data_IF_957131896064
#
_entry.id   IF_957131896064
#
_cell.length_a   1.000
_cell.length_b   1.000
_cell.length_c   1.000
_cell.angle_alpha   90.00
_cell.angle_beta   90.00
_cell.angle_gamma   90.00
#
_symmetry.space_group_name_H-M   'P 1'
#
loop_
_entity.id
_entity.type
_entity.pdbx_description
1 polymer ?
#
# COMPACT_ATOMS: atom_id res chain seq x y z
N UNK A 1 -7.56 19.78 1.08
CA UNK A 1 -7.39 18.19 0.75
C UNK A 1 -7.06 17.60 2.24
N UNK A 2 -8.19 16.98 2.61
CA UNK A 2 -8.08 16.80 4.11
C UNK A 2 -7.06 15.67 4.65
N UNK A 3 -5.93 16.27 5.22
CA UNK A 3 -4.86 15.35 5.72
C UNK A 3 -5.09 14.59 6.73
N UNK A 4 -5.18 13.67 6.57
CA UNK A 4 -5.42 12.57 8.09
C UNK A 4 -4.19 12.40 8.63
N UNK A 5 -3.83 13.00 10.18
CA UNK A 5 -2.86 12.45 10.76
C UNK A 5 -3.26 11.21 12.13
N UNK A 6 -3.22 10.02 11.38
CA UNK A 6 -2.53 9.15 12.63
C UNK A 6 -1.23 9.04 13.38
N UNK A 7 -1.13 9.33 14.68
CA UNK A 7 0.05 9.50 15.75
C UNK A 7 -0.06 8.00 16.19
N UNK A 8 0.63 7.66 16.55
CA UNK A 8 1.27 5.72 16.87
C UNK A 8 -0.36 5.68 18.11
N UNK A 9 -0.50 5.65 18.50
CA UNK A 9 -1.51 4.63 19.04
C UNK A 9 -1.32 2.94 18.17
N UNK A 10 -0.89 2.10 19.40
CA UNK A 10 -0.52 0.85 18.92
C UNK A 10 -1.81 -0.05 17.75
N UNK A 11 -2.85 1.02 17.60
CA UNK A 11 -3.70 0.37 16.90
C UNK A 11 -3.66 0.47 15.22
N UNK A 12 -3.85 -0.66 14.69
CA UNK A 12 -3.78 -1.56 12.65
C UNK A 12 -4.57 -0.25 12.89
N UNK A 13 -4.62 0.16 11.38
CA UNK A 13 -5.53 1.09 10.95
C UNK A 13 -6.24 0.65 9.59
N UNK A 14 -7.54 0.91 9.01
CA UNK A 14 -8.12 0.14 8.00
C UNK A 14 -8.29 1.42 7.07
N UNK A 15 -8.05 1.23 6.14
CA UNK A 15 -8.21 2.21 4.90
C UNK A 15 -9.31 1.80 4.29
N UNK A 16 -9.81 2.83 3.23
CA UNK A 16 -11.10 2.45 2.68
C UNK A 16 -11.56 3.61 1.69
N UNK A 17 -12.86 3.15 0.74
CA UNK A 17 -13.65 4.58 0.13
C UNK A 17 -14.71 3.81 0.75
N UNK A 18 -15.63 5.45 0.79
CA UNK A 18 -17.23 4.78 0.34
C UNK A 18 -17.39 5.42 -0.78
N UNK A 19 -18.37 4.34 -1.45
CA UNK A 19 -18.38 4.47 -2.83
C UNK A 19 -20.07 4.05 -3.05
N UNK A 20 -20.82 4.36 -4.05
CA UNK A 20 -22.17 3.85 -3.74
C UNK A 20 -22.84 3.39 -2.99
N UNK A 21 -22.98 3.94 -1.97
CA UNK A 21 -23.39 3.84 -0.57
C UNK A 21 -22.56 2.49 0.04
N UNK A 22 -21.50 1.64 -0.48
CA UNK A 22 -21.15 0.57 -0.01
C UNK A 22 -19.37 1.12 0.83
N UNK A 23 -19.04 0.74 1.88
CA UNK A 23 -18.10 0.63 2.51
C UNK A 23 -16.83 -0.56 2.20
N UNK A 24 -15.74 -0.43 1.24
CA UNK A 24 -14.55 -0.98 0.54
C UNK A 24 -13.61 -0.75 1.50
N UNK A 25 -13.13 -1.46 2.38
CA UNK A 25 -11.70 -1.56 2.73
C UNK A 25 -10.53 -2.22 2.17
N UNK A 26 -10.00 -1.32 1.54
CA UNK A 26 -8.39 -1.97 0.85
C UNK A 26 -7.55 -3.03 1.52
N UNK A 27 -6.85 -1.67 2.93
CA UNK A 27 -6.10 -2.10 3.04
C UNK A 27 -5.13 -1.62 4.58
N UNK A 28 -5.11 -2.30 5.06
CA UNK A 28 -4.84 -1.82 6.69
C UNK A 28 -3.30 -1.97 6.87
N UNK A 29 -2.67 -0.60 8.06
CA UNK A 29 -1.58 -0.99 7.67
C UNK A 29 -1.05 -0.44 9.81
N UNK A 30 0.20 -0.86 10.16
CA UNK A 30 0.59 -0.14 11.58
C UNK A 30 1.83 -0.80 11.56
N UNK A 31 2.32 -0.48 12.85
CA UNK A 31 3.63 -0.51 13.32
C UNK A 31 3.56 -1.42 14.52
N UNK A 32 4.92 -2.21 14.76
CA UNK A 32 4.69 -2.74 15.56
C UNK A 32 5.83 -1.80 16.76
N UNK A 33 5.99 -2.72 18.25
CA UNK A 33 6.88 -1.97 19.08
C UNK A 33 8.65 -2.11 18.86
N UNK A 34 9.09 -2.35 17.35
CA UNK A 34 10.19 -2.57 17.32
C UNK A 34 10.75 -1.58 16.07
N UNK A 35 9.48 -0.92 16.14
CA UNK A 35 9.25 -0.24 14.63
C UNK A 35 9.15 -0.48 13.29
N UNK A 36 8.80 -1.67 13.40
CA UNK A 36 8.56 -2.46 12.14
C UNK A 36 7.31 -1.95 11.60
N UNK A 37 6.96 -2.06 9.99
CA UNK A 37 5.96 -1.41 9.54
C UNK A 37 5.59 -2.36 8.98
N UNK A 38 4.23 -2.55 9.06
CA UNK A 38 3.30 -3.99 8.41
C UNK A 38 2.08 -3.52 7.67
N UNK A 39 2.27 -3.60 6.58
CA UNK A 39 0.87 -3.64 5.44
C UNK A 39 0.19 -5.13 5.27
N UNK A 40 -1.20 -4.95 5.37
CA UNK A 40 -1.92 -6.22 5.21
C UNK A 40 -2.90 -5.71 3.87
N UNK A 41 -2.92 -6.23 2.54
CA UNK A 41 -4.46 -5.91 2.03
C UNK A 41 -5.46 -6.95 2.44
N UNK A 42 -6.41 -5.91 2.03
CA UNK A 42 -7.80 -7.00 1.70
C UNK A 42 -8.16 -7.22 0.37
N UNK A 43 -9.07 -8.28 -0.04
CA UNK A 43 -9.42 -8.46 -1.49
C UNK A 43 -11.41 -8.72 -1.07
N UNK A 44 -11.92 -8.34 -1.49
CA UNK A 44 -13.54 -8.28 -1.76
C UNK A 44 -13.82 -9.81 -2.56
N UNK A 45 -13.42 -10.03 -3.06
CA UNK A 45 -13.54 -11.56 -4.35
C UNK A 45 -12.63 -12.09 -4.25
N UNK A 46 -12.89 -13.43 -5.13
CA UNK A 46 -11.98 -14.48 -5.12
C UNK A 46 -11.22 -14.08 -6.77
N UNK A 47 -10.55 -12.90 -6.53
CA UNK A 47 -9.72 -12.27 -7.26
C UNK A 47 -8.14 -12.92 -6.73
N UNK A 48 -7.36 -13.68 -7.38
CA UNK A 48 -6.30 -13.96 -7.86
C UNK A 48 -5.50 -12.27 -7.97
N UNK A 49 -4.47 -11.86 -6.95
CA UNK A 49 -3.67 -10.70 -7.10
C UNK A 49 -2.56 -11.42 -7.60
N UNK A 50 -2.22 -10.79 -8.66
CA UNK A 50 -0.86 -10.66 -8.87
C UNK A 50 0.16 -10.22 -8.16
N UNK A 51 1.00 -10.40 -8.06
CA UNK A 51 2.66 -9.72 -7.50
C UNK A 51 3.61 -9.64 -8.24
N UNK A 52 4.57 -8.68 -8.41
CA UNK A 52 5.53 -7.97 -9.46
C UNK A 52 6.44 -7.25 -9.11
N UNK A 53 7.76 -7.17 -9.88
CA UNK A 53 8.50 -6.36 -9.44
C UNK A 53 8.06 -5.53 -10.40
N UNK A 54 8.23 -3.47 -10.20
CA UNK A 54 8.22 -2.51 -10.99
C UNK A 54 9.36 -2.01 -11.26
N UNK A 55 9.70 -1.61 -12.10
CA UNK A 55 10.67 -0.28 -12.28
C UNK A 55 10.11 0.76 -12.34
N UNK A 56 10.56 2.04 -11.45
CA UNK A 56 9.99 3.21 -11.67
C UNK A 56 10.81 4.31 -12.57
N UNK A 57 10.29 4.27 -13.67
CA UNK A 57 10.96 5.45 -14.43
C UNK A 57 10.44 6.53 -14.78
N UNK A 58 10.39 7.71 -14.85
CA UNK A 58 10.19 9.15 -14.62
C UNK A 58 8.48 9.18 -14.03
N UNK A 59 9.07 8.70 -12.66
CA UNK A 59 7.55 8.86 -12.07
C UNK A 59 6.26 7.96 -11.99
N UNK A 60 6.23 7.20 -13.76
CA UNK A 60 5.77 6.61 -14.05
C UNK A 60 5.74 5.13 -14.04
N UNK A 61 4.79 4.28 -13.79
CA UNK A 61 5.19 2.78 -13.61
C UNK A 61 4.89 2.30 -15.21
N UNK A 62 6.03 1.67 -15.51
CA UNK A 62 5.96 0.78 -16.63
C UNK A 62 5.55 -0.60 -15.92
N UNK A 63 4.87 -1.14 -16.96
CA UNK A 63 4.84 -2.86 -17.27
C UNK A 63 6.58 -3.15 -17.46
N UNK A 64 6.87 -4.27 -16.44
CA UNK A 64 8.07 -5.05 -16.93
C UNK A 64 7.42 -6.27 -16.76
N UNK A 65 8.12 -7.45 -17.48
CA UNK A 65 7.86 -8.54 -17.74
C UNK A 65 8.33 -9.38 -16.23
N UNK A 66 7.28 -10.17 -15.52
CA UNK A 66 7.27 -10.56 -13.92
C UNK A 66 7.98 -11.99 -14.50
N UNK A 67 9.00 -11.76 -13.28
CA UNK A 67 10.20 -13.29 -12.85
C UNK A 67 9.47 -14.16 -12.21
N UNK A 68 8.24 -13.88 -11.48
CA UNK A 68 7.79 -14.60 -10.92
C UNK A 68 6.22 -14.05 -10.98
N UNK A 69 5.06 -14.81 -10.98
CA UNK A 69 3.35 -14.37 -10.35
C UNK A 69 3.25 -15.75 -9.21
N UNK A 70 2.75 -15.02 -8.54
CA UNK A 70 2.32 -15.59 -6.90
C UNK A 70 0.85 -15.22 -6.88
N UNK A 71 0.06 -15.90 -7.12
CA UNK A 71 -1.56 -15.60 -6.74
C UNK A 71 -1.66 -15.87 -5.45
N UNK A 72 -2.64 -14.84 -4.44
CA UNK A 72 -3.04 -14.98 -3.58
C UNK A 72 -4.33 -14.59 -3.40
N UNK A 73 -5.28 -15.79 -2.42
CA UNK A 73 -6.88 -15.58 -2.37
C UNK A 73 -7.20 -14.60 -1.58
N UNK A 74 -6.68 -14.58 -1.04
CA UNK A 74 -7.20 -13.63 0.81
C UNK A 74 -6.54 -12.24 1.20
N UNK A 75 -5.43 -12.04 0.27
CA UNK A 75 -4.66 -10.86 -0.30
C UNK A 75 -3.58 -11.27 0.78
N UNK A 76 -2.20 -10.32 1.03
CA UNK A 76 -1.22 -10.59 1.38
C UNK A 76 -0.96 -9.50 2.65
N UNK A 77 0.49 -9.89 3.14
CA UNK A 77 1.26 -9.02 4.47
C UNK A 77 2.65 -8.82 4.12
N UNK A 78 2.57 -7.35 3.56
CA UNK A 78 4.14 -7.21 3.76
C UNK A 78 4.41 -6.28 4.93
N UNK A 79 5.64 -6.92 5.39
CA UNK A 79 6.55 -6.48 6.37
C UNK A 79 7.82 -5.92 6.17
N UNK A 80 7.70 -4.57 6.91
CA UNK A 80 9.34 -4.29 6.45
C UNK A 80 10.03 -3.69 7.72
N UNK A 81 11.24 -4.37 8.21
CA UNK A 81 12.10 -4.52 9.17
C UNK A 81 13.50 -3.64 9.58
N UNK A 82 13.25 -2.70 10.37
CA UNK A 82 14.08 -1.74 10.26
C UNK A 82 16.02 -2.33 10.89
N UNK A 83 15.55 -3.33 11.87
CA UNK A 83 16.94 -3.94 12.64
C UNK A 83 17.48 -4.86 11.49
N UNK A 84 16.26 -5.99 11.17
CA UNK A 84 16.51 -6.87 9.93
C UNK A 84 17.24 -6.91 8.53
N UNK A 85 16.89 -5.20 8.55
CA UNK A 85 17.09 -4.73 7.01
C UNK A 85 16.69 -5.68 6.06
N UNK A 86 15.31 -6.37 5.92
CA UNK A 86 14.21 -6.57 5.11
C UNK A 86 12.94 -6.74 5.43
N UNK A 87 12.64 -7.07 3.90
CA UNK A 87 11.06 -6.83 3.70
C UNK A 87 10.71 -8.41 3.42
N UNK A 88 9.71 -8.99 3.68
CA UNK A 88 8.71 -10.20 3.63
C UNK A 88 7.32 -9.86 3.00
N UNK A 89 6.92 -10.53 1.89
CA UNK A 89 5.48 -10.45 1.59
C UNK A 89 5.12 -12.00 2.28
N UNK A 90 3.60 -12.46 3.14
CA UNK A 90 3.25 -13.36 3.13
C UNK A 90 1.65 -13.51 2.99
N UNK A 91 1.69 -14.81 2.38
CA UNK A 91 -0.16 -14.82 1.96
C UNK A 91 -1.06 -14.70 4.04
N UNK A 92 -1.98 -14.31 3.72
CA UNK A 92 -2.95 -14.18 4.73
C UNK A 92 -3.59 -15.20 4.92
N UNK A 93 -3.77 -15.83 4.38
CA UNK A 93 -4.09 -17.19 4.71
C UNK A 93 -3.49 -18.47 4.95
N UNK A 94 -2.38 -18.48 3.96
CA UNK A 94 -1.57 -19.56 4.56
C UNK A 94 -0.65 -19.38 5.32
N UNK A 95 0.01 -18.49 5.54
CA UNK A 95 1.05 -17.86 6.55
C UNK A 95 2.01 -17.99 5.71
N UNK A 96 1.90 -18.80 4.64
CA UNK A 96 3.50 -18.73 3.98
C UNK A 96 4.24 -17.37 3.65
N UNK A 97 5.41 -17.50 3.37
CA UNK A 97 6.50 -16.84 2.96
C UNK A 97 6.41 -16.96 1.55
N UNK A 98 5.79 -15.87 0.63
CA UNK A 98 5.61 -15.48 -0.80
C UNK A 98 6.87 -15.18 -1.23
N UNK A 99 7.32 -13.94 -0.63
CA UNK A 99 9.06 -13.47 -1.09
C UNK A 99 9.46 -12.54 0.31
N UNK A 100 11.21 -12.78 0.14
CA UNK A 100 11.54 -12.25 0.82
C UNK A 100 12.65 -11.31 0.60
N UNK A 101 13.15 -10.57 0.79
CA UNK A 101 13.66 -9.73 0.16
C UNK A 101 15.10 -8.68 1.54
N UNK A 102 16.05 -8.94 1.24
CA UNK A 102 17.04 -7.78 1.94
C UNK A 102 17.03 -6.75 1.23
N UNK A 103 16.93 -5.65 2.15
CA UNK A 103 16.81 -3.93 1.55
C UNK A 103 17.79 -3.06 2.56
N UNK A 104 18.98 -2.58 2.14
CA UNK A 104 19.35 -1.91 3.46
C UNK A 104 18.81 -0.75 3.02
N UNK A 105 17.68 -0.04 3.66
CA UNK A 105 16.49 0.98 3.64
C UNK A 105 16.58 2.21 5.19
N UNK A 106 17.65 1.47 5.99
CA UNK A 106 17.18 1.54 7.53
C UNK A 106 18.85 2.01 7.82
N UNK A 107 19.38 2.99 8.63
CA UNK A 107 18.19 4.19 8.48
C UNK A 107 17.32 5.52 7.34
N UNK A 108 17.01 5.94 7.20
CA UNK A 108 15.80 6.19 6.37
C UNK A 108 16.69 7.63 6.03
N UNK A 109 17.97 7.93 5.11
CA UNK A 109 18.12 8.57 4.67
C UNK A 109 17.68 9.91 3.67
N UNK A 110 16.96 9.11 2.60
CA UNK A 110 15.79 9.65 1.02
C UNK A 110 14.87 9.09 1.49
N UNK A 111 13.30 9.41 0.67
CA UNK A 111 12.19 9.02 0.68
C UNK A 111 12.59 7.31 -0.71
N UNK A 112 11.73 6.66 -0.13
CA UNK A 112 11.64 5.90 -1.10
C UNK A 112 10.23 5.15 -1.20
N UNK A 113 9.90 4.23 -2.69
CA UNK A 113 8.50 3.90 -2.49
C UNK A 113 8.36 2.45 -2.09
N UNK A 114 7.77 2.09 -1.42
CA UNK A 114 7.68 0.94 -0.83
C UNK A 114 7.10 -0.53 -1.87
N UNK A 115 5.97 0.46 -1.40
CA UNK A 115 4.77 -0.23 -2.55
C UNK A 115 3.83 -0.13 -3.62
N UNK A 116 3.51 -0.54 -4.18
CA UNK A 116 1.77 -0.14 -5.10
C UNK A 116 1.17 -1.11 -5.39
N UNK A 117 -0.17 -1.39 -4.73
CA UNK A 117 -1.33 -2.08 -4.98
C UNK A 117 -2.29 -1.53 -6.06
N UNK A 118 -2.63 -1.89 -6.89
CA UNK A 118 -3.67 -1.72 -7.73
C UNK A 118 -5.12 -2.41 -7.23
N UNK A 119 -6.08 -1.90 -6.41
CA UNK A 119 -7.60 -2.57 -6.75
C UNK A 119 -8.19 -3.47 -7.42
N UNK A 120 -8.90 -4.49 -7.14
CA UNK A 120 -9.87 -4.80 -8.20
C UNK A 120 -10.86 -3.87 -8.74
N UNK A 121 -11.39 -3.53 -9.62
CA UNK A 121 -12.46 -2.43 -10.05
C UNK A 121 -13.75 -2.20 -9.13
N UNK A 122 -13.93 -1.22 -9.05
CA UNK A 122 -15.01 -0.86 -7.52
C UNK A 122 -16.22 -1.50 -7.88
N UNK A 123 -16.57 -1.74 -9.12
CA UNK A 123 -17.89 -2.55 -9.52
C UNK A 123 -17.82 -3.97 -9.07
N UNK A 124 -16.58 -4.18 -9.11
CA UNK A 124 -16.25 -5.78 -8.50
C UNK A 124 -15.96 -6.27 -7.28
N UNK A 125 -16.22 -5.06 -6.61
CA UNK A 125 -15.87 -5.06 -5.00
C UNK A 125 -17.39 -5.76 -4.40
N UNK A 126 -17.06 -6.25 -3.14
CA UNK A 126 -18.25 -6.35 -2.01
C UNK A 126 -18.27 -5.50 -0.98
N UNK A 127 -19.12 -5.48 -0.63
CA UNK A 127 -19.35 -4.07 0.66
C UNK A 127 -18.50 -4.81 1.72
N UNK A 128 -17.98 -4.14 2.84
CA UNK A 128 -17.89 -4.97 4.30
C UNK A 128 -18.73 -4.17 4.92
N UNK A 129 -19.12 -5.16 5.88
CA UNK A 129 -20.09 -5.06 7.03
C UNK A 129 -19.66 -3.67 7.86
N UNK A 130 -17.88 -3.62 8.40
CA UNK A 130 -17.35 -2.33 9.46
C UNK A 130 -16.84 -1.44 8.22
N UNK A 131 -16.76 -0.08 9.05
CA UNK A 131 -16.81 1.06 8.48
C UNK A 131 -14.91 1.00 8.17
N UNK A 132 -14.32 0.82 7.31
CA UNK A 132 -13.24 1.86 7.86
C UNK A 132 -12.77 3.20 8.78
N UNK A 133 -11.76 2.55 9.46
CA UNK A 133 -11.39 3.74 10.39
C UNK A 133 -10.72 5.29 9.59
N UNK A 134 -10.42 5.25 8.46
CA UNK A 134 -10.18 6.57 7.68
C UNK A 134 -10.78 5.46 6.36
N UNK A 135 -11.40 6.97 5.85
CA UNK A 135 -12.02 6.62 4.50
C UNK A 135 -11.90 8.20 3.49
N UNK A 136 -12.40 8.02 2.49
CA UNK A 136 -12.81 9.17 1.84
C UNK A 136 -14.07 8.84 0.86
N UNK A 137 -14.47 9.60 0.46
CA UNK A 137 -15.63 9.50 -0.54
C UNK A 137 -15.55 9.37 -2.18
N UNK A 138 -15.76 8.28 -2.69
CA UNK A 138 -15.34 8.27 -4.52
C UNK A 138 -16.83 8.78 -5.28
N UNK A 139 -16.45 9.44 -5.98
CA UNK A 139 -17.94 9.83 -7.36
C UNK A 139 -18.33 8.70 -7.58
N UNK A 140 -20.06 8.36 -7.43
CA UNK A 140 -20.32 6.94 -7.52
C UNK A 140 -20.74 6.67 -8.94
N UNK A 141 -19.83 7.08 -10.06
CA UNK A 141 -19.98 6.97 -10.99
C UNK A 141 -18.65 6.24 -11.21
N UNK A 142 -17.52 6.11 -10.81
CA UNK A 142 -16.46 5.64 -11.09
C UNK A 142 -16.38 4.46 -10.93
N UNK A 143 -15.97 3.89 -11.61
CA UNK A 143 -15.65 2.35 -11.56
C UNK A 143 -15.18 1.32 -11.77
N UNK A 144 -13.65 2.19 -12.20
CA UNK A 144 -12.25 2.04 -12.27
C UNK A 144 -11.54 1.17 -10.68
N UNK A 145 -10.50 0.90 -11.16
CA UNK A 145 -9.42 0.52 -9.70
C UNK A 145 -8.91 1.67 -8.95
N UNK A 146 -8.45 1.32 -8.10
CA UNK A 146 -7.66 2.79 -6.89
C UNK A 146 -6.60 1.96 -7.02
N UNK A 147 -5.46 3.08 -7.12
CA UNK A 147 -4.40 3.14 -7.08
C UNK A 147 -3.53 2.98 -5.63
N UNK A 148 -3.13 2.73 -4.38
CA UNK A 148 -2.52 2.63 -3.62
C UNK A 148 -1.64 2.77 -3.18
N UNK A 149 -0.57 3.85 -2.98
CA UNK A 149 0.87 4.08 -2.71
C UNK A 149 1.48 3.84 -1.46
N UNK A 150 2.59 3.20 -0.97
CA UNK A 150 2.95 3.20 0.01
C UNK A 150 4.29 3.79 0.00
N UNK A 151 4.93 5.03 0.54
CA UNK A 151 6.49 5.59 0.34
C UNK A 151 6.45 6.02 2.09
N UNK A 152 8.25 5.93 1.95
CA UNK A 152 8.54 5.45 3.36
C UNK A 152 9.59 6.79 3.26
N UNK A 153 9.59 7.80 3.97
CA UNK A 153 10.59 8.93 4.51
C UNK A 153 11.23 9.20 5.37
N UNK A 154 12.57 10.02 5.40
CA UNK A 154 13.37 10.91 6.93
C UNK A 154 12.71 11.20 7.76
N UNK A 155 12.62 10.39 8.83
CA UNK A 155 11.67 11.28 10.44
C UNK A 155 11.14 12.63 10.06
N UNK A 156 12.85 13.31 9.93
CA UNK A 156 12.05 15.05 9.86
C UNK A 156 11.89 15.40 8.55
N UNK A 157 11.33 14.91 7.49
CA UNK A 157 10.69 15.08 6.14
C UNK A 157 9.51 15.74 6.70
N UNK A 158 9.86 17.60 6.75
CA UNK A 158 8.66 18.63 6.22
C UNK A 158 7.47 18.36 5.59
N UNK A 159 6.93 17.11 5.68
CA UNK A 159 6.02 17.40 4.36
C UNK A 159 6.35 17.42 3.01
N UNK A 160 6.24 16.36 2.21
CA UNK A 160 6.11 16.29 0.82
C UNK A 160 4.85 16.59 0.06
N UNK A 161 4.59 17.44 -0.80
CA UNK A 161 3.21 18.00 -1.52
C UNK A 161 2.82 16.38 -2.20
N UNK A 162 1.39 15.94 -1.75
CA UNK A 162 0.88 15.45 -2.92
C UNK A 162 1.09 15.17 -4.30
N UNK A 163 0.62 13.91 -4.66
CA UNK A 163 0.79 13.65 -5.97
C UNK A 163 -0.60 14.85 -6.46
N UNK A 164 -0.65 15.45 -7.28
CA UNK A 164 -2.24 16.29 -7.98
C UNK A 164 -2.74 15.35 -8.04
N UNK A 165 -2.88 14.05 -8.53
CA UNK A 165 -4.17 12.90 -8.48
C UNK A 165 -4.33 12.20 -7.28
N UNK A 166 -4.15 12.62 -6.38
CA UNK A 166 -4.44 12.00 -4.52
C UNK A 166 -5.97 12.27 -4.27
N UNK A 167 -6.55 11.66 -4.08
CA UNK A 167 -7.81 11.86 -3.81
C UNK A 167 -7.75 11.44 -2.18
N UNK A 168 -6.56 10.92 -1.49
CA UNK A 168 -6.60 10.80 -0.30
C UNK A 168 -5.10 10.57 0.29
N UNK A 169 -4.97 11.46 1.26
CA UNK A 169 -3.33 10.93 1.70
C UNK A 169 -3.22 10.59 3.26
N UNK A 170 -2.36 9.85 3.63
CA UNK A 170 -2.71 9.33 5.15
C UNK A 170 -0.77 9.26 5.36
N UNK A 171 -0.51 9.77 6.65
CA UNK A 171 0.77 9.76 7.27
C UNK A 171 0.38 9.36 8.57
N UNK A 172 1.47 7.79 8.42
CA UNK A 172 1.91 7.39 9.76
C UNK A 172 3.45 7.80 10.21
N UNK A 173 3.25 8.08 11.54
CA UNK A 173 4.52 8.17 12.31
C UNK A 173 4.84 7.35 13.40
N UNK A 174 6.11 6.69 12.77
CA UNK A 174 7.01 5.99 13.68
C UNK A 174 7.91 6.80 14.04
N UNK A 175 8.64 7.11 15.16
CA UNK A 175 9.67 7.21 16.06
C UNK A 175 10.81 7.35 15.46
N UNK A 176 11.14 6.70 14.38
CA UNK A 176 12.39 6.98 13.23
C UNK A 176 12.39 6.72 12.19
N UNK A 177 10.89 6.61 11.49
CA UNK A 177 10.80 7.39 10.14
C UNK A 177 9.19 7.92 9.90
N UNK A 178 8.94 8.15 8.81
CA UNK A 178 7.79 8.34 8.43
C UNK A 178 6.87 7.53 7.40
N UNK A 179 6.15 7.29 7.16
CA UNK A 179 5.26 6.92 6.26
C UNK A 179 4.15 7.59 5.02
N UNK A 180 3.78 7.43 4.28
CA UNK A 180 2.74 8.50 3.25
C UNK A 180 2.33 7.11 2.84
N UNK A 181 1.02 6.97 2.71
CA UNK A 181 -0.27 6.02 2.46
C UNK A 181 -0.68 7.10 1.26
N UNK A 182 -1.24 7.20 -0.02
CA UNK A 182 -1.86 7.65 -1.11
C UNK A 182 -2.67 6.77 -1.65
N UNK A 183 -3.93 7.41 -2.17
CA UNK A 183 -5.20 6.64 -2.71
C UNK A 183 -5.32 7.52 -3.97
N UNK A 184 -5.00 7.11 -5.01
CA UNK A 184 -5.00 7.77 -6.29
C UNK A 184 -6.38 6.95 -7.34
N UNK A 185 -7.08 7.91 -7.96
CA UNK A 185 -8.06 7.34 -8.94
C UNK A 185 -7.49 6.82 -10.39
N UNK A 186 -7.21 6.25 -10.77
CA UNK A 186 -7.04 5.72 -11.84
C UNK A 186 -7.77 5.72 -13.25
N UNK A 187 -7.44 6.18 -14.42
CA UNK A 187 -8.74 6.10 -15.57
C UNK A 187 -8.65 4.53 -16.10
N UNK A 188 -7.80 3.34 -15.08
CA UNK A 188 -7.52 2.36 -16.15
C UNK A 188 -7.95 1.40 -15.42
N UNK A 189 -9.14 0.27 -15.83
CA UNK A 189 -9.24 -0.84 -15.12
C UNK A 189 -7.99 -2.13 -14.88
N UNK A 190 -7.44 -1.86 -13.69
CA UNK A 190 -6.47 -2.63 -13.44
C UNK A 190 -7.03 -4.07 -12.83
N UNK A 191 -6.88 -5.27 -12.77
CA UNK A 191 -7.03 -6.58 -11.91
C UNK A 191 -6.19 -5.89 -10.62
N UNK A 192 -6.44 -7.03 -9.60
CA UNK A 192 -5.63 -6.36 -8.38
C UNK A 192 -4.39 -7.16 -8.99
N UNK A 193 -3.34 -5.91 -8.72
CA UNK A 193 -2.10 -5.91 -8.97
C UNK A 193 -0.96 -5.46 -7.72
N UNK A 194 -0.13 -5.84 -7.11
CA UNK A 194 1.06 -5.27 -6.51
C UNK A 194 2.28 -5.24 -6.84
N UNK A 195 2.77 -4.05 -7.04
CA UNK A 195 4.42 -3.64 -7.28
C UNK A 195 4.86 -3.46 -5.97
N UNK A 196 6.01 -3.56 -5.83
CA UNK A 196 7.67 -3.09 -5.27
C UNK A 196 8.64 -3.01 -6.72
N UNK A 197 9.41 -1.92 -5.87
CA UNK A 197 10.50 -1.30 -6.88
C UNK A 197 11.24 -2.24 -7.11
N UNK A 198 12.03 -2.21 -8.16
CA UNK A 198 12.80 -3.04 -8.10
C UNK A 198 14.46 -2.87 -7.08
N UNK A 199 15.63 -3.76 -7.76
CA UNK A 199 16.49 -3.66 -6.55
C UNK A 199 17.35 -2.00 -6.56
N UNK A 200 17.83 -1.45 -7.82
CA UNK A 200 18.07 -0.45 -7.80
C UNK A 200 17.45 0.74 -7.96
N UNK A 201 16.25 0.58 -7.67
CA UNK A 201 15.19 1.46 -7.21
C UNK A 201 15.12 1.96 -5.73
N UNK A 202 15.87 0.60 -4.92
CA UNK A 202 15.76 1.16 -3.63
C UNK A 202 17.04 0.73 -3.29
N UNK A 203 18.18 1.35 -3.78
CA UNK A 203 19.90 1.44 -3.64
C UNK A 203 19.75 2.83 -3.07
N UNK A 204 20.13 3.13 -1.90
CA UNK A 204 20.28 4.14 -1.35
C UNK A 204 21.30 5.11 -1.70
#
# INVERSE_FOLDING_TARGET
MDKVLAKVDKKQVRLGVHWNSLWLNFCSFGFSGDNSFYFSSKFHSKGQLQLGQAVLKDNHLFDQEPDQFHSVEKGFHVSLHPKGKFMHVKDNQAKKILYKREIDWYPVNRPFNLLILYTPPLETCKSEKDKSDFYTQVPDHYKDSIQIRVDIFPRETKEHHPFISSIWIFWGRCPVYLIRVSMNLIKTRTPALLYWPADEDLRL
#
